data_IF_607910805425
#
_entry.id   IF_607910805425
#
_cell.length_a   1.000
_cell.length_b   1.000
_cell.length_c   1.000
_cell.angle_alpha   90.00
_cell.angle_beta   90.00
_cell.angle_gamma   90.00
#
_symmetry.space_group_name_H-M   'P 1'
#
loop_
_entity.id
_entity.type
_entity.pdbx_description
1 polymer ?
#
# COMPACT_ATOMS: atom_id res chain seq x y z
N UNK A 1 -20.02 -4.98 -0.54
CA UNK A 1 -19.34 -5.14 0.57
C UNK A 1 -17.77 -5.28 0.51
N UNK A 2 -17.08 -4.97 1.38
CA UNK A 2 -15.31 -5.07 1.16
C UNK A 2 -15.50 -6.07 2.21
N UNK A 3 -14.66 -6.99 2.60
CA UNK A 3 -14.54 -7.48 3.18
C UNK A 3 -13.26 -8.12 4.22
N UNK A 4 -12.76 -8.82 2.72
CA UNK A 4 -11.42 -8.71 2.70
C UNK A 4 -10.34 -7.77 2.39
N UNK A 5 -9.08 -7.47 3.21
CA UNK A 5 -8.13 -6.99 2.52
C UNK A 5 -6.82 -6.89 3.02
N UNK A 6 -6.21 -6.68 1.83
CA UNK A 6 -4.83 -7.55 1.58
C UNK A 6 -3.60 -5.66 2.23
N UNK A 7 -2.96 -5.28 2.86
CA UNK A 7 -2.24 -4.40 3.06
C UNK A 7 -1.02 -4.59 2.74
N UNK A 8 0.06 -3.90 2.13
CA UNK A 8 1.10 -4.17 2.17
C UNK A 8 1.95 -2.93 2.30
N UNK A 9 3.19 -3.19 3.45
CA UNK A 9 4.12 -1.98 3.92
C UNK A 9 5.79 -2.73 4.28
N UNK A 10 6.44 -1.64 3.91
CA UNK A 10 8.09 -1.88 4.13
C UNK A 10 7.84 -2.54 5.51
N UNK A 11 7.46 -1.75 6.71
CA UNK A 11 7.69 -2.20 7.88
C UNK A 11 6.01 -2.26 8.67
N UNK A 12 6.16 -3.20 10.11
CA UNK A 12 5.07 -2.92 10.82
C UNK A 12 5.10 -2.25 12.36
N UNK A 13 6.41 -2.97 12.97
CA UNK A 13 7.00 -2.25 13.83
C UNK A 13 6.76 -0.47 14.20
N UNK A 14 7.05 -0.21 13.11
CA UNK A 14 7.55 1.77 13.49
C UNK A 14 6.12 2.33 12.62
N UNK A 15 5.30 1.22 11.96
CA UNK A 15 4.63 1.66 11.06
C UNK A 15 2.87 2.12 11.66
N UNK A 16 3.05 3.34 12.74
CA UNK A 16 1.42 3.57 13.72
C UNK A 16 0.27 3.49 12.18
N UNK A 17 0.75 4.21 11.20
CA UNK A 17 -0.87 4.25 10.11
C UNK A 17 -0.97 2.76 10.02
N UNK A 18 -0.41 2.19 9.50
CA UNK A 18 -0.83 0.79 8.69
C UNK A 18 -1.50 -0.09 10.54
N UNK A 19 -0.64 -0.12 11.43
CA UNK A 19 -1.71 -0.96 12.54
C UNK A 19 -2.51 -0.16 12.38
N UNK A 20 -2.45 1.06 12.94
CA UNK A 20 -3.73 1.44 13.39
C UNK A 20 -5.19 1.46 12.42
N UNK A 21 -5.21 1.55 10.74
CA UNK A 21 -6.29 0.99 9.72
C UNK A 21 -5.96 -0.20 10.05
N UNK A 22 -5.63 -1.10 9.99
CA UNK A 22 -5.77 -2.44 10.75
C UNK A 22 -6.57 -2.93 11.37
N UNK A 23 -6.17 -2.32 12.43
CA UNK A 23 -7.42 -2.37 14.12
C UNK A 23 -8.30 -1.74 13.76
N UNK A 24 -8.26 -1.09 13.20
CA UNK A 24 -9.86 -0.15 12.91
C UNK A 24 -10.70 -1.05 12.01
N UNK A 25 -10.14 -1.26 11.15
CA UNK A 25 -10.64 -2.29 9.60
C UNK A 25 -11.31 -3.96 10.25
N UNK A 26 -10.26 -4.34 11.50
CA UNK A 26 -10.78 -5.34 12.01
C UNK A 26 -12.09 -5.41 13.13
N UNK A 27 -11.88 -4.14 13.56
CA UNK A 27 -12.79 -3.52 14.57
C UNK A 27 -14.44 -3.47 13.99
N UNK A 28 -14.05 -3.27 12.50
CA UNK A 28 -14.94 -3.06 11.51
C UNK A 28 -15.91 -4.37 11.12
N UNK A 29 -15.12 -5.28 11.62
CA UNK A 29 -15.77 -7.08 11.40
C UNK A 29 -14.73 -7.04 10.13
N UNK A 30 -14.11 -6.28 9.25
CA UNK A 30 -13.10 -7.10 8.05
C UNK A 30 -11.89 -7.74 8.27
N UNK A 31 -11.80 -8.61 7.76
CA UNK A 31 -11.04 -9.22 7.74
C UNK A 31 -9.79 -8.72 7.25
N UNK A 32 -8.27 -8.61 7.56
CA UNK A 32 -6.92 -7.47 7.15
C UNK A 32 -5.82 -9.04 7.15
N UNK A 33 -5.62 -9.15 6.21
CA UNK A 33 -3.94 -9.73 6.09
C UNK A 33 -3.14 -8.56 5.30
N UNK A 34 -1.78 -8.23 6.66
CA UNK A 34 -0.87 -7.56 6.38
C UNK A 34 0.28 -8.20 5.55
N UNK A 35 0.91 -7.56 4.66
CA UNK A 35 2.24 -8.13 4.64
C UNK A 35 3.78 -7.44 4.68
N UNK A 36 4.84 -7.45 5.23
CA UNK A 36 5.10 -6.49 5.84
C UNK A 36 7.04 -7.09 5.73
N UNK A 37 8.21 -6.31 5.47
CA UNK A 37 9.51 -7.05 5.70
C UNK A 37 10.18 -6.97 6.88
N UNK A 38 10.31 -8.19 7.68
CA UNK A 38 11.30 -8.21 9.28
C UNK A 38 12.54 -9.23 8.98
N UNK A 39 12.88 -9.23 10.11
CA UNK A 39 14.33 -10.09 10.19
C UNK A 39 14.04 -11.52 10.44
N UNK A 40 12.89 -11.97 10.01
CA UNK A 40 12.30 -13.50 10.40
C UNK A 40 11.20 -13.38 9.91
N UNK A 41 10.69 -14.56 9.18
CA UNK A 41 9.77 -15.10 8.85
C UNK A 41 8.52 -15.28 9.77
N UNK A 42 7.60 -14.67 9.94
CA UNK A 42 6.24 -15.20 11.04
C UNK A 42 5.07 -15.22 10.50
N UNK A 43 4.24 -15.63 10.83
CA UNK A 43 2.57 -15.34 11.05
C UNK A 43 2.32 -14.91 11.93
N UNK A 44 1.87 -14.20 12.45
CA UNK A 44 0.92 -13.51 14.15
C UNK A 44 -0.47 -13.06 13.29
N UNK A 45 -1.27 -13.40 14.12
CA UNK A 45 -2.36 -12.64 14.67
C UNK A 45 -2.37 -11.19 15.77
N UNK A 46 -2.44 -10.48 15.35
CA UNK A 46 -2.47 -9.53 15.85
C UNK A 46 -3.50 -8.85 17.14
N UNK A 47 -4.72 -9.21 16.15
CA UNK A 47 -5.85 -8.82 16.85
C UNK A 47 -7.08 -9.90 15.63
N UNK A 48 -8.43 -10.03 16.52
CA UNK A 48 -9.34 -11.02 15.93
C UNK A 48 -9.61 -10.19 14.57
N UNK A 49 -9.65 -10.94 13.33
CA UNK A 49 -9.62 -10.42 12.05
C UNK A 49 -8.42 -9.99 11.57
N UNK A 50 -7.19 -9.73 12.27
CA UNK A 50 -6.17 -8.79 11.82
C UNK A 50 -4.89 -9.58 11.75
N UNK A 51 -4.46 -10.34 11.03
CA UNK A 51 -3.28 -11.10 10.65
C UNK A 51 -1.83 -10.34 10.41
N UNK A 52 -0.58 -9.93 10.39
CA UNK A 52 0.61 -10.10 9.97
C UNK A 52 1.62 -11.08 9.51
N UNK A 53 1.84 -10.91 8.24
CA UNK A 53 2.76 -12.25 7.69
C UNK A 53 3.97 -11.44 7.27
N UNK A 54 5.55 -11.52 7.45
CA UNK A 54 6.52 -11.12 7.70
C UNK A 54 6.73 -11.77 6.26
N UNK A 55 7.69 -11.05 5.63
CA UNK A 55 8.58 -11.68 4.53
C UNK A 55 9.69 -11.15 4.85
N UNK A 56 11.01 -12.27 4.75
CA UNK A 56 12.28 -11.81 4.54
C UNK A 56 13.33 -11.60 2.82
N UNK A 57 14.40 -11.01 3.43
CA UNK A 57 15.11 -11.28 2.24
C UNK A 57 16.47 -12.03 1.57
N UNK A 58 16.74 -12.91 1.16
CA UNK A 58 17.59 -13.91 0.79
C UNK A 58 19.23 -12.96 0.47
N UNK A 59 18.98 -12.14 -0.34
CA UNK A 59 19.88 -11.34 -0.57
C UNK A 59 20.04 -10.00 -0.23
N UNK A 60 21.28 -9.21 -0.07
CA UNK A 60 20.86 -7.99 0.39
C UNK A 60 21.55 -7.18 -0.76
N UNK A 61 21.18 -5.84 -0.58
CA UNK A 61 20.81 -4.56 -1.71
C UNK A 61 22.56 -3.85 -0.84
N UNK A 62 22.66 -2.98 -1.79
CA UNK A 62 23.16 -1.84 -1.73
C UNK A 62 22.79 -0.64 -1.54
N UNK A 63 21.48 -0.10 -2.00
CA UNK A 63 20.95 0.76 -1.98
C UNK A 63 19.32 0.62 -1.71
N UNK A 64 18.63 1.34 -1.22
CA UNK A 64 17.21 1.03 -0.78
C UNK A 64 16.70 1.30 -2.05
N UNK A 65 16.51 1.46 -3.22
CA UNK A 65 16.02 1.04 -4.34
C UNK A 65 16.16 -0.44 -4.73
N UNK A 66 17.06 -1.02 -4.73
CA UNK A 66 17.28 -2.35 -4.92
C UNK A 66 16.93 -3.33 -3.94
N UNK A 67 16.81 -2.65 -2.80
CA UNK A 67 16.02 -3.52 -1.79
C UNK A 67 14.91 -3.56 -1.82
N UNK A 68 14.45 -2.35 -2.47
CA UNK A 68 13.19 -2.53 -2.48
C UNK A 68 12.45 -3.42 -3.23
N UNK A 69 12.91 -3.42 -4.59
CA UNK A 69 12.81 -4.53 -5.78
C UNK A 69 13.08 -5.78 -5.18
N UNK A 70 13.97 -6.12 -4.23
CA UNK A 70 13.73 -7.48 -3.42
C UNK A 70 12.47 -7.94 -2.98
N UNK A 71 12.36 -6.62 -1.47
CA UNK A 71 11.50 -6.94 -1.10
C UNK A 71 9.80 -6.82 -1.92
N UNK A 72 9.71 -6.61 -2.63
CA UNK A 72 8.27 -6.66 -3.42
C UNK A 72 8.58 -7.70 -4.18
N UNK A 73 9.84 -8.74 -4.55
CA UNK A 73 9.63 -9.92 -5.03
C UNK A 73 8.83 -10.88 -4.03
N UNK A 74 9.25 -10.72 -2.56
CA UNK A 74 8.66 -11.24 -1.57
C UNK A 74 7.54 -11.12 -1.69
N UNK A 75 6.93 -9.87 -0.94
CA UNK A 75 5.89 -9.43 -0.90
C UNK A 75 4.44 -10.16 -2.09
N UNK A 76 5.26 -10.23 -3.12
CA UNK A 76 4.20 -10.66 -4.56
C UNK A 76 3.97 -12.14 -4.53
N UNK A 77 5.03 -12.80 -3.57
CA UNK A 77 4.90 -14.19 -3.42
C UNK A 77 4.09 -14.33 -2.13
N UNK A 78 4.44 -13.88 -1.27
CA UNK A 78 3.29 -14.15 -0.13
C UNK A 78 1.64 -13.97 -0.38
N UNK A 79 1.91 -12.06 -1.15
CA UNK A 79 0.51 -11.95 -1.42
C UNK A 79 -0.70 -12.57 -2.35
N UNK A 80 0.18 -13.31 -3.18
CA UNK A 80 -0.06 -14.45 -4.03
C UNK A 80 -0.88 -15.38 -3.30
N UNK A 81 -0.06 -16.17 -2.71
CA UNK A 81 -0.17 -17.70 -1.25
C UNK A 81 -1.61 -16.70 -0.61
N UNK A 82 -1.64 -15.44 -0.01
CA UNK A 82 -2.66 -15.25 1.15
C UNK A 82 -3.92 -15.10 0.02
N UNK A 83 -3.62 -14.58 -1.15
CA UNK A 83 -4.85 -14.74 -2.14
C UNK A 83 -5.09 -15.83 -2.77
N UNK A 84 -4.56 -16.82 -2.87
CA UNK A 84 -5.31 -18.70 -3.72
C UNK A 84 -5.51 -18.81 -2.34
N UNK A 85 -5.49 -18.56 -0.82
CA UNK A 85 -5.96 -19.40 0.28
C UNK A 85 -7.31 -18.72 0.49
N UNK A 86 -7.33 -17.68 0.42
CA UNK A 86 -8.68 -16.54 1.23
C UNK A 86 -9.15 -15.21 0.22
N UNK A 87 -8.49 -15.40 -0.99
CA UNK A 87 -8.91 -13.99 -1.37
C UNK A 87 -8.94 -12.76 -1.35
N UNK A 88 -9.18 -11.68 -1.70
CA UNK A 88 -9.56 -10.47 -1.31
C UNK A 88 -10.30 -9.58 -2.30
N UNK A 89 -11.11 -8.30 -1.44
CA UNK A 89 -11.54 -7.21 -2.23
C UNK A 89 -10.56 -6.22 -2.70
N UNK A 90 -9.61 -5.55 -1.52
CA UNK A 90 -9.36 -4.64 -1.73
C UNK A 90 -7.73 -4.92 -1.74
N UNK A 91 -6.36 -4.29 -2.34
CA UNK A 91 -5.52 -4.56 -2.25
C UNK A 91 -5.23 -2.70 -1.76
N UNK A 92 -4.20 -3.15 -0.57
CA UNK A 92 -3.85 -1.13 -0.43
C UNK A 92 -2.27 -1.68 -0.25
N UNK A 93 -1.52 -0.79 -1.26
CA UNK A 93 0.14 -0.54 -1.05
C UNK A 93 0.22 0.92 -0.48
N UNK A 94 1.55 0.98 0.24
CA UNK A 94 1.64 2.13 0.94
C UNK A 94 3.11 2.53 0.14
N UNK A 95 3.03 3.68 -0.20
CA UNK A 95 4.75 4.09 -0.66
C UNK A 95 4.92 4.10 -2.17
N UNK A 96 5.45 4.75 -2.55
CA UNK A 96 6.25 4.12 -3.63
C UNK A 96 7.44 2.55 -3.71
N UNK A 97 7.52 2.14 -2.42
CA UNK A 97 8.66 1.28 -2.07
C UNK A 97 7.44 0.06 -2.36
N UNK A 98 6.02 0.06 -1.85
CA UNK A 98 5.51 -1.54 -2.46
C UNK A 98 5.17 -1.29 -3.67
N UNK A 99 4.69 -0.32 -4.56
CA UNK A 99 3.71 -0.15 -5.73
C UNK A 99 4.49 -0.95 -6.57
N UNK A 100 5.71 -1.82 -6.63
CA UNK A 100 5.81 -2.64 -8.03
C UNK A 100 5.42 -4.36 -7.28
N UNK A 101 4.80 -4.20 -6.21
CA UNK A 101 4.17 -5.54 -5.99
C UNK A 101 2.57 -5.18 -5.47
N UNK A 102 2.63 -4.29 -5.33
CA UNK A 102 1.11 -3.62 -5.55
C UNK A 102 0.18 -3.73 -6.43
N UNK A 103 0.89 -3.38 -7.94
CA UNK A 103 0.65 -3.02 -9.41
C UNK A 103 0.68 -4.61 -9.85
N UNK A 104 1.49 -5.78 -9.46
CA UNK A 104 1.75 -6.76 -9.71
C UNK A 104 0.17 -7.80 -9.19
N UNK A 105 -0.04 -8.02 -7.90
CA UNK A 105 -1.04 -8.41 -7.29
C UNK A 105 -2.56 -7.43 -7.97
N UNK A 106 -2.70 -6.56 -8.20
CA UNK A 106 -3.63 -5.84 -9.00
C UNK A 106 -3.71 -6.29 -10.57
N UNK A 107 -2.94 -6.95 -10.75
CA UNK A 107 -3.19 -7.39 -12.19
C UNK A 107 -3.40 -9.17 -11.91
N UNK A 108 -2.42 -9.90 -10.97
CA UNK A 108 -2.85 -10.91 -11.13
C UNK A 108 -4.41 -11.56 -10.41
N UNK A 109 -4.97 -10.58 -9.77
CA UNK A 109 -5.97 -10.94 -8.69
C UNK A 109 -7.52 -10.07 -9.27
N UNK A 110 -6.74 -9.18 -10.32
CA UNK A 110 -7.77 -8.21 -10.56
C UNK A 110 -8.64 -7.36 -9.57
N UNK A 111 -8.29 -7.24 -8.25
CA UNK A 111 -8.60 -6.70 -7.36
C UNK A 111 -7.93 -5.19 -7.62
N UNK A 112 -9.34 -4.26 -7.17
CA UNK A 112 -9.28 -2.64 -7.05
C UNK A 112 -7.89 -2.36 -5.85
N UNK A 113 -7.28 -1.94 -6.52
CA UNK A 113 -6.09 -1.28 -5.83
C UNK A 113 -5.91 0.24 -5.31
N UNK A 114 -5.87 0.41 -3.88
CA UNK A 114 -5.45 2.07 -3.09
C UNK A 114 -3.93 1.93 -2.93
N UNK A 115 -3.84 3.11 -3.11
CA UNK A 115 -2.12 3.58 -2.59
C UNK A 115 -2.10 4.57 -1.88
N UNK A 116 -1.74 4.60 -0.49
CA UNK A 116 -1.59 5.55 -0.09
C UNK A 116 -0.06 5.60 -0.18
N UNK A 117 0.24 7.30 -0.75
CA UNK A 117 1.50 8.17 -0.97
C UNK A 117 2.29 9.41 0.09
N UNK A 118 2.90 8.76 1.33
CA UNK A 118 3.04 9.83 2.30
C UNK A 118 4.14 10.59 1.96
N UNK A 119 4.86 10.77 0.69
CA UNK A 119 5.59 11.32 0.28
C UNK A 119 5.89 11.15 -1.70
N UNK A 120 6.12 12.44 -2.03
CA UNK A 120 6.77 12.18 -3.22
C UNK A 120 8.39 12.42 -3.72
N UNK A 121 8.91 12.29 -4.49
CA UNK A 121 10.75 12.69 -4.70
C UNK A 121 10.53 14.21 -4.90
N UNK A 122 9.49 14.42 -6.03
CA UNK A 122 9.25 15.96 -6.12
C UNK A 122 8.87 16.78 -4.80
N UNK A 123 8.52 16.13 -3.61
CA UNK A 123 8.51 17.17 -2.21
C UNK A 123 9.81 16.37 -1.67
N UNK A 124 10.35 14.98 -1.83
CA UNK A 124 11.70 15.14 -1.13
C UNK A 124 12.91 15.66 -1.60
N UNK A 125 12.46 16.41 -2.90
CA UNK A 125 13.67 17.84 -3.68
C UNK A 125 15.18 16.49 -4.89
N UNK A 126 14.55 15.19 -4.91
CA UNK A 126 15.04 14.34 -5.31
C UNK A 126 16.81 14.40 -5.35
N UNK A 127 17.25 14.31 -3.75
CA UNK A 127 18.33 13.98 -3.28
C UNK A 127 19.42 12.73 -3.50
N UNK A 128 18.59 11.93 -3.80
CA UNK A 128 19.51 10.41 -3.77
C UNK A 128 19.95 9.82 -5.39
N UNK A 129 20.29 8.64 -5.64
CA UNK A 129 20.81 8.84 -7.24
C UNK A 129 20.02 7.82 -7.68
N UNK A 130 18.90 7.63 -7.15
CA UNK A 130 17.63 7.16 -7.19
C UNK A 130 16.68 7.36 -7.69
N UNK A 131 16.60 8.89 -7.51
CA UNK A 131 15.02 10.12 -7.07
C UNK A 131 14.58 9.91 -8.20
N UNK A 132 14.72 9.87 -9.78
CA UNK A 132 14.68 9.82 -11.11
C UNK A 132 13.77 8.28 -11.21
N UNK A 133 14.00 8.10 -11.31
CA UNK A 133 12.97 6.64 -11.11
C UNK A 133 12.27 5.92 -10.34
N UNK A 134 12.53 6.59 -9.02
CA UNK A 134 11.29 6.53 -7.88
C UNK A 134 10.59 7.56 -8.20
N UNK A 135 10.31 8.66 -8.60
CA UNK A 135 9.68 9.34 -9.54
C UNK A 135 8.80 8.51 -10.79
N UNK A 136 9.61 7.92 -11.40
CA UNK A 136 8.75 7.19 -12.33
C UNK A 136 8.03 6.24 -11.81
N UNK A 137 8.30 5.00 -11.03
CA UNK A 137 7.31 4.33 -10.10
C UNK A 137 5.88 5.01 -9.38
N UNK A 138 6.45 6.58 -8.56
CA UNK A 138 5.43 6.97 -8.66
C UNK A 138 4.22 7.38 -9.36
N UNK A 139 5.14 8.14 -10.26
CA UNK A 139 3.74 8.36 -11.66
C UNK A 139 3.25 7.14 -11.88
N UNK A 140 4.38 5.91 -12.39
CA UNK A 140 3.23 5.11 -12.71
C UNK A 140 2.47 3.81 -11.77
N UNK A 141 2.39 4.13 -10.38
CA UNK A 141 1.87 3.90 -9.13
C UNK A 141 0.37 4.22 -9.29
N UNK A 142 0.73 5.54 -9.63
CA UNK A 142 -0.46 7.22 -9.74
C UNK A 142 -1.37 7.03 -10.53
N UNK A 143 -0.47 6.50 -12.31
CA UNK A 143 -1.41 5.81 -13.18
C UNK A 143 -2.53 4.73 -12.88
N UNK A 144 -1.86 3.64 -12.53
CA UNK A 144 -2.40 2.38 -11.97
C UNK A 144 -2.95 2.13 -11.28
N UNK A 145 -2.79 2.60 -10.01
CA UNK A 145 -3.83 2.68 -8.74
C UNK A 145 -4.94 2.69 -8.93
N UNK A 146 -6.26 2.36 -8.49
CA UNK A 146 -8.10 2.50 -8.89
C UNK A 146 -8.10 4.21 -7.97
N UNK A 147 -7.55 4.03 -6.74
CA UNK A 147 -7.06 5.48 -6.28
C UNK A 147 -6.22 5.85 -5.74
N UNK A 148 -5.93 6.73 -4.82
CA UNK A 148 -4.78 6.93 -4.20
C UNK A 148 -4.83 8.28 -2.98
N UNK A 149 -4.70 7.67 -1.70
CA UNK A 149 -4.80 8.48 -0.81
C UNK A 149 -3.36 9.32 -0.57
N UNK A 150 -3.44 10.54 0.07
CA UNK A 150 -2.05 11.48 0.47
C UNK A 150 -2.66 11.89 1.66
N UNK A 151 -1.42 12.17 2.70
CA UNK A 151 -1.93 12.67 3.99
C UNK A 151 -1.71 13.93 4.07
N UNK A 152 -1.05 14.71 3.37
CA UNK A 152 -0.16 16.29 3.33
C UNK A 152 -1.19 16.80 1.69
N UNK A 153 -0.93 17.85 2.13
CA UNK A 153 -1.04 19.23 0.91
C UNK A 153 -0.21 19.35 0.17
N UNK A 154 1.15 18.99 0.80
CA UNK A 154 2.33 19.39 -0.36
C UNK A 154 2.26 18.17 -1.52
N UNK A 155 2.19 16.72 -0.97
CA UNK A 155 2.10 15.62 -1.78
C UNK A 155 0.79 15.37 -2.24
N UNK A 156 -0.40 15.77 -2.05
CA UNK A 156 -1.29 15.82 -2.86
C UNK A 156 -0.99 16.91 -3.93
N UNK A 157 -0.69 18.16 -3.97
CA UNK A 157 -0.26 18.98 -4.71
C UNK A 157 0.34 17.96 -5.84
N UNK A 158 1.95 18.00 -5.04
CA UNK A 158 2.91 17.08 -6.38
C UNK A 158 2.02 15.84 -7.41
N UNK A 159 1.52 14.85 -6.50
CA UNK A 159 1.04 13.89 -7.39
C UNK A 159 -0.33 14.78 -8.40
N UNK A 160 -1.20 16.04 -8.06
CA UNK A 160 -2.23 16.60 -8.86
C UNK A 160 -1.18 17.15 -9.87
N UNK A 161 -0.11 18.03 -9.42
CA UNK A 161 0.25 19.29 -10.52
C UNK A 161 1.75 18.77 -10.79
N UNK A 162 2.46 17.82 -10.32
CA UNK A 162 4.07 17.69 -10.85
C UNK A 162 3.78 16.28 -11.50
N UNK A 163 2.83 15.14 -11.09
CA UNK A 163 2.55 13.30 -11.41
C UNK A 163 1.77 13.59 -12.45
N UNK A 164 0.75 14.73 -12.72
CA UNK A 164 -0.35 14.74 -13.33
C UNK A 164 -1.23 14.09 -13.02
N UNK A 165 -1.75 13.43 -11.78
CA UNK A 165 -2.55 12.31 -11.35
C UNK A 165 -4.12 13.07 -11.35
N UNK A 166 -4.74 12.10 -12.53
CA UNK A 166 -6.47 13.18 -12.33
C UNK A 166 -6.66 13.45 -10.85
N UNK A 167 -7.92 14.11 -10.70
CA UNK A 167 -8.31 14.39 -9.54
C UNK A 167 -9.52 13.52 -8.94
N UNK A 168 -10.10 12.54 -9.84
CA UNK A 168 -10.69 12.01 -9.88
C UNK A 168 -10.66 10.46 -9.06
N UNK A 169 -9.19 10.39 -9.30
CA UNK A 169 -8.77 9.34 -8.16
C UNK A 169 -7.94 9.80 -6.70
N UNK A 170 -7.65 10.99 -6.56
CA UNK A 170 -6.98 11.78 -5.90
C UNK A 170 -8.27 11.77 -3.98
N UNK A 171 -7.50 11.52 -3.25
CA UNK A 171 -8.29 12.04 -1.86
C UNK A 171 -6.93 12.55 -0.78
N UNK A 172 -7.18 13.55 -0.47
CA UNK A 172 -6.42 14.18 0.72
C UNK A 172 -7.10 13.45 1.94
N UNK A 173 -6.32 13.05 2.57
CA UNK A 173 -6.74 11.90 3.69
C UNK A 173 -6.02 12.31 5.12
N UNK A 174 -5.68 13.28 5.79
CA UNK A 174 -4.48 13.60 6.94
C UNK A 174 -5.20 12.54 7.99
N UNK A 175 -4.07 12.10 8.46
CA UNK A 175 -4.28 11.16 10.05
C UNK A 175 -4.69 11.34 11.22
N UNK A 176 -5.40 12.40 11.15
CA UNK A 176 -5.98 12.64 12.46
C UNK A 176 -7.80 12.41 12.55
N UNK A 177 -8.61 13.06 12.21
CA UNK A 177 -9.70 12.63 13.14
C UNK A 177 -10.50 11.81 11.66
N UNK A 178 -11.31 10.73 11.86
CA UNK A 178 -11.91 10.19 10.47
C UNK A 178 -11.41 9.23 9.35
N UNK A 179 -10.25 9.40 9.90
CA UNK A 179 -9.43 9.33 8.67
C UNK A 179 -9.32 7.77 7.92
N UNK A 180 -9.97 6.85 9.12
CA UNK A 180 -9.83 5.25 8.86
C UNK A 180 -11.03 5.19 8.20
N UNK A 181 -12.17 5.28 8.87
CA UNK A 181 -13.66 5.63 8.09
C UNK A 181 -13.47 6.22 6.72
N UNK A 182 -13.09 7.48 6.39
CA UNK A 182 -12.86 7.99 5.22
C UNK A 182 -11.93 7.04 4.24
N UNK A 183 -11.02 6.19 5.11
CA UNK A 183 -10.04 5.32 4.25
C UNK A 183 -11.28 4.14 3.64
N UNK A 184 -11.89 3.50 4.33
CA UNK A 184 -12.83 2.51 4.33
C UNK A 184 -13.99 3.06 3.12
N UNK A 185 -14.23 4.25 3.77
CA UNK A 185 -15.54 4.60 2.61
C UNK A 185 -14.57 4.10 0.83
N UNK A 186 -13.37 5.05 0.76
CA UNK A 186 -12.67 4.98 -0.45
C UNK A 186 -12.59 3.40 -0.46
N UNK A 187 -13.05 1.97 0.09
CA UNK A 187 -12.59 1.12 -0.54
C UNK A 187 -13.90 0.68 -0.87
N UNK A 188 -15.11 0.98 -0.23
CA UNK A 188 -16.13 0.53 -0.27
C UNK A 188 -16.66 1.23 -1.42
N UNK A 189 -16.28 2.52 -2.70
CA UNK A 189 -16.66 3.07 -3.64
C UNK A 189 -15.29 2.10 -4.49
N UNK A 190 -14.72 2.03 -4.19
CA UNK A 190 -13.69 1.10 -5.25
C UNK A 190 -14.47 0.13 -5.55
N UNK A 191 -14.44 -0.89 -4.21
CA UNK A 191 -15.05 -2.19 -4.70
C UNK A 191 -16.17 -2.42 -5.13
N UNK A 192 -16.97 -1.44 -5.45
CA UNK A 192 -18.39 -1.44 -5.81
C UNK A 192 -18.13 -0.94 -7.87
N UNK A 193 -17.02 -0.37 -7.89
CA UNK A 193 -16.67 -0.58 -9.61
C UNK A 193 -16.62 -1.39 -10.37
N UNK A 194 -15.89 -2.32 -9.78
CA UNK A 194 -15.32 -3.80 -10.10
C UNK A 194 -16.28 -4.87 -9.71
N UNK A 195 -17.11 -4.76 -9.30
CA UNK A 195 -18.47 -5.97 -9.23
C UNK A 195 -19.03 -6.03 -10.67
#
# INVERSE_FOLDING_TARGET
MVERILLLAKDFHNNEYVKQLGSFLAKQGKRVDLVYFDSCEKSEQVEVNFNAHSITLVLNADNIFNWAMLMNNEIKKKGRELFEKFGFDIIHGNDWITAPASMTLKKLTEKPLVMTIHSTEHVRGFGGPHGGIISDLEWWSGFEADYIISCDDKTFNSLRNDLKIPDSKLALIRPVEDWKEKTLDIYELVGKQKK
#
